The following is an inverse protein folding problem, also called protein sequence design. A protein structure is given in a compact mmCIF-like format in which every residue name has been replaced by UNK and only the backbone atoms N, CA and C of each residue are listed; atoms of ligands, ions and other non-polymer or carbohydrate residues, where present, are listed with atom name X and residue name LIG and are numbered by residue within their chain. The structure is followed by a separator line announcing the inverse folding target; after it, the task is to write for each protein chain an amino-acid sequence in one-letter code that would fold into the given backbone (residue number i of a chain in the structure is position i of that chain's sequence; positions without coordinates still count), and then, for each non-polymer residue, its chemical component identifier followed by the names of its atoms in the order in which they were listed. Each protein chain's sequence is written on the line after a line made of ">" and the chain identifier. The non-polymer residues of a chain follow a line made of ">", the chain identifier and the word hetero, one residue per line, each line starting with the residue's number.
data_IF_729294846912
#
_entry.id   IF_729294846912
#
_cell.length_a   1.000
_cell.length_b   1.000
_cell.length_c   1.000
_cell.angle_alpha   90.00
_cell.angle_beta   90.00
_cell.angle_gamma   90.00
#
_symmetry.space_group_name_H-M   'P 1'
#
loop_
_entity.id
_entity.type
_entity.pdbx_description
1 polymer ?
#
# COMPACT_ATOMS: atom_id res chain seq x y z
N UNK A 1 -5.62 11.56 -4.38
CA UNK A 1 -4.79 11.82 -3.39
C UNK A 1 -3.43 11.41 -4.49
N UNK A 2 -2.33 12.52 -4.74
CA UNK A 2 -1.17 12.60 -4.64
C UNK A 2 0.31 12.56 -4.30
N UNK A 3 1.14 12.13 -4.24
CA UNK A 3 1.99 12.21 -3.18
C UNK A 3 3.04 12.48 -3.97
N UNK A 4 3.89 13.21 -3.73
CA UNK A 4 5.19 13.84 -4.66
C UNK A 4 6.13 13.06 -4.02
N UNK A 5 7.13 12.85 -5.24
CA UNK A 5 8.36 12.11 -4.70
C UNK A 5 9.26 12.48 -3.80
N UNK A 6 9.51 11.61 -2.90
CA UNK A 6 10.65 11.67 -1.26
C UNK A 6 9.85 12.51 -0.38
N UNK A 7 8.60 12.94 -0.53
CA UNK A 7 7.06 12.76 0.45
C UNK A 7 6.82 11.89 1.10
N UNK A 8 6.72 11.93 2.70
CA UNK A 8 5.66 11.31 3.05
C UNK A 8 4.30 11.93 3.09
N UNK A 9 3.24 11.10 3.14
CA UNK A 9 1.76 11.19 3.29
C UNK A 9 1.15 10.84 4.56
N UNK A 10 0.20 11.19 4.79
CA UNK A 10 -0.45 10.84 6.20
C UNK A 10 -1.80 10.62 5.99
N UNK A 11 -2.60 9.92 5.78
CA UNK A 11 -4.05 9.78 5.80
C UNK A 11 -4.68 9.44 7.12
N UNK A 12 -5.48 10.22 7.63
CA UNK A 12 -6.14 9.70 9.05
C UNK A 12 -7.39 8.67 8.55
N UNK A 13 -6.74 7.83 8.53
CA UNK A 13 -7.95 6.46 8.05
C UNK A 13 -7.64 5.61 9.89
N UNK A 14 -8.70 5.16 10.27
CA UNK A 14 -9.24 4.22 11.51
C UNK A 14 -8.51 2.85 10.78
N UNK A 15 -7.95 2.35 11.81
CA UNK A 15 -7.45 1.07 11.77
C UNK A 15 -8.67 -0.34 11.15
N UNK A 16 -7.74 -0.68 10.01
CA UNK A 16 -8.81 -1.70 9.59
C UNK A 16 -7.83 -2.77 8.89
N UNK A 17 -8.34 -4.04 8.94
CA UNK A 17 -7.33 -5.09 8.56
C UNK A 17 -7.14 -4.73 6.68
N UNK A 18 -7.88 -4.24 5.98
CA UNK A 18 -7.93 -3.98 4.47
C UNK A 18 -7.90 -2.29 4.42
N UNK A 19 -6.90 -1.82 3.29
CA UNK A 19 -7.57 -0.36 2.84
C UNK A 19 -8.05 -0.44 1.59
N UNK A 20 -8.64 0.52 0.92
CA UNK A 20 -9.04 0.02 -0.41
C UNK A 20 -8.79 1.66 -1.24
N UNK A 21 -8.26 1.50 -2.72
CA UNK A 21 -8.12 2.61 -3.22
C UNK A 21 -8.33 2.40 -4.65
N UNK A 22 -8.52 3.87 -5.39
CA UNK A 22 -8.87 3.71 -7.26
C UNK A 22 -7.40 4.90 -7.67
N UNK A 23 -7.26 4.34 -8.36
CA UNK A 23 -5.96 5.20 -9.05
C UNK A 23 -6.75 4.99 -10.67
N UNK A 24 -6.70 6.62 -11.30
CA UNK A 24 -6.81 6.79 -12.98
C UNK A 24 -5.43 6.52 -13.19
N UNK A 25 -4.94 5.61 -14.30
CA UNK A 25 -3.96 5.68 -15.12
C UNK A 25 -4.15 6.91 -16.15
N UNK A 26 -2.86 7.08 -17.03
CA UNK A 26 -3.37 7.43 -18.29
C UNK A 26 -4.13 7.15 -19.44
N UNK A 27 -4.69 7.17 -20.00
CA UNK A 27 -6.02 6.99 -20.84
C UNK A 27 -7.40 6.25 -20.31
N UNK A 28 -7.84 6.38 -19.28
CA UNK A 28 -9.11 6.87 -17.79
C UNK A 28 -8.86 5.59 -17.56
N UNK A 29 -7.97 4.78 -17.85
CA UNK A 29 -8.13 3.19 -16.94
C UNK A 29 -7.97 3.36 -15.27
N UNK A 30 -9.38 2.83 -15.42
CA UNK A 30 -9.53 2.57 -13.45
C UNK A 30 -8.97 1.94 -12.76
N UNK A 31 -7.70 1.42 -11.89
CA UNK A 31 -7.58 0.59 -11.33
C UNK A 31 -8.05 0.70 -9.69
N UNK A 32 -8.47 -0.21 -9.34
CA UNK A 32 -8.71 -0.47 -7.90
C UNK A 32 -8.01 -1.57 -7.76
N UNK A 33 -6.89 -0.77 -6.15
CA UNK A 33 -5.68 -1.20 -5.30
C UNK A 33 -6.38 -2.07 -3.83
N UNK A 34 -6.08 -3.21 -3.61
CA UNK A 34 -5.76 -3.56 -2.02
C UNK A 34 -4.69 -3.32 -1.30
N UNK A 35 -4.58 -2.89 0.07
CA UNK A 35 -3.88 -2.68 0.86
C UNK A 35 -4.31 -4.09 2.00
N UNK A 36 -3.46 -4.86 2.29
CA UNK A 36 -3.94 -5.56 3.26
C UNK A 36 -3.16 -5.46 4.51
N UNK A 37 -3.38 -4.77 5.85
CA UNK A 37 -2.34 -5.02 6.77
C UNK A 37 -2.61 -6.24 7.45
N UNK A 38 -1.06 -6.47 8.03
CA UNK A 38 -0.94 -7.63 8.87
C UNK A 38 -0.81 -7.63 10.15
N UNK A 39 -2.26 -7.80 10.17
CA UNK A 39 -2.47 -7.93 11.91
C UNK A 39 -1.55 -9.15 12.56
N UNK A 40 -0.77 -8.71 13.27
CA UNK A 40 -0.33 -9.63 14.18
C UNK A 40 -0.95 -10.79 15.53
N UNK A 41 -1.82 -11.52 14.80
CA UNK A 41 -2.68 -12.41 15.97
C UNK A 41 -3.27 -13.65 15.16
N UNK A 42 -2.31 -14.60 15.34
CA UNK A 42 -2.26 -16.39 14.55
C UNK A 42 -1.07 -16.43 13.80
N UNK A 43 -0.68 -17.22 14.09
CA UNK A 43 0.40 -17.98 13.40
C UNK A 43 -0.49 -18.23 11.94
N UNK A 44 0.34 -18.16 11.08
CA UNK A 44 -0.09 -18.92 9.52
C UNK A 44 -0.63 -17.22 8.84
N UNK A 45 -0.68 -16.06 8.71
CA UNK A 45 -0.65 -15.03 7.91
C UNK A 45 0.74 -14.17 7.65
N UNK A 46 1.42 -15.78 5.98
CA UNK A 46 2.49 -15.38 5.60
C UNK A 46 3.07 -13.73 5.41
N UNK A 47 3.74 -13.27 6.03
CA UNK A 47 4.22 -12.05 5.91
C UNK A 47 4.63 -11.38 4.54
N UNK A 48 4.52 -12.50 3.65
CA UNK A 48 5.03 -12.17 2.22
C UNK A 48 4.08 -11.39 1.33
N UNK A 49 2.59 -11.17 2.09
CA UNK A 49 1.82 -10.96 1.06
C UNK A 49 1.07 -9.76 1.68
N UNK A 50 1.49 -8.81 2.62
CA UNK A 50 1.08 -7.63 3.59
C UNK A 50 1.69 -6.58 3.22
N UNK A 51 0.65 -5.04 3.67
CA UNK A 51 1.75 -3.90 3.40
C UNK A 51 2.28 -3.89 2.00
N UNK A 52 1.64 -4.55 1.02
CA UNK A 52 1.91 -3.87 -0.63
C UNK A 52 0.18 -3.56 -0.85
N UNK A 53 0.12 -2.39 -2.22
CA UNK A 53 -1.07 -2.73 -2.86
C UNK A 53 -1.31 -3.87 -4.05
N UNK A 54 -2.04 -4.62 -3.56
CA UNK A 54 -1.91 -5.39 -4.89
C UNK A 54 -3.52 -4.96 -5.95
N UNK A 55 -3.26 -5.56 -7.28
CA UNK A 55 -4.53 -4.84 -8.00
C UNK A 55 -5.35 -6.61 -8.10
N UNK A 56 -6.63 -5.17 -7.79
CA UNK A 56 -8.07 -6.22 -7.27
C UNK A 56 -8.24 -7.52 -8.71
N UNK A 57 -8.07 -6.62 -10.18
CA UNK A 57 -8.22 -7.37 -11.24
C UNK A 57 -7.10 -8.54 -11.62
N UNK A 58 -6.42 -8.55 -11.09
CA UNK A 58 -4.80 -9.26 -11.81
C UNK A 58 -4.20 -9.91 -10.69
N UNK A 59 -4.29 -9.67 -9.33
CA UNK A 59 -3.71 -10.14 -7.51
C UNK A 59 -2.31 -9.25 -8.04
N UNK A 60 -1.87 -8.77 -9.08
CA UNK A 60 -0.60 -8.59 -8.76
C UNK A 60 -0.06 -7.11 -7.94
N UNK A 61 0.90 -7.48 -7.29
CA UNK A 61 1.80 -6.16 -6.50
C UNK A 61 1.91 -4.96 -7.43
N UNK A 62 1.74 -3.99 -6.95
CA UNK A 62 1.84 -2.53 -7.27
C UNK A 62 3.16 -2.07 -6.84
N UNK A 63 3.86 -1.81 -7.50
CA UNK A 63 4.81 -0.69 -7.26
C UNK A 63 3.82 0.81 -6.52
N UNK A 64 4.38 1.04 -5.63
CA UNK A 64 4.00 2.07 -5.17
C UNK A 64 4.75 2.19 -3.40
N UNK A 65 4.84 3.56 -2.97
CA UNK A 65 5.38 3.73 -2.10
C UNK A 65 5.17 3.06 -0.33
N UNK A 66 6.28 2.64 0.41
CA UNK A 66 6.10 2.00 1.12
C UNK A 66 4.64 2.29 2.15
N UNK A 67 3.63 1.56 2.81
CA UNK A 67 2.43 1.93 3.06
C UNK A 67 2.43 1.33 4.76
N UNK A 68 2.04 1.58 5.29
CA UNK A 68 2.32 1.20 7.01
C UNK A 68 1.08 2.10 7.84
N UNK A 69 0.65 1.08 8.33
CA UNK A 69 -0.45 1.78 9.35
C UNK A 69 0.23 2.02 10.81
N UNK A 70 0.28 3.22 11.45
CA UNK A 70 0.45 3.71 12.52
C UNK A 70 -0.74 3.71 13.89
N UNK A 71 -0.84 2.72 14.63
CA UNK A 71 -1.92 2.72 15.21
C UNK A 71 -1.97 3.90 16.50
N UNK A 72 -0.69 4.07 16.94
CA UNK A 72 -0.18 5.37 17.98
C UNK A 72 -0.79 6.64 17.55
N UNK A 73 -0.95 6.55 15.73
CA UNK A 73 -1.21 8.03 15.10
C UNK A 73 -2.13 8.14 14.08
N UNK A 74 -3.39 7.01 14.54
CA UNK A 74 -4.26 7.03 13.99
C UNK A 74 -4.58 7.10 13.05
N UNK A 75 -3.35 6.86 11.85
CA UNK A 75 -3.00 7.13 10.35
C UNK A 75 -2.39 6.05 9.70
N UNK A 76 -2.88 5.62 8.56
CA UNK A 76 -1.95 5.50 7.14
C UNK A 76 -0.91 6.36 6.24
N UNK A 77 0.46 5.44 6.46
CA UNK A 77 1.80 6.48 6.79
C UNK A 77 2.13 5.98 4.78
N UNK A 78 2.03 7.09 3.86
CA UNK A 78 2.54 6.34 2.33
C UNK A 78 3.50 7.14 2.47
N UNK A 79 5.04 6.42 2.04
CA UNK A 79 6.28 6.96 1.99
C UNK A 79 6.25 6.67 0.59
N UNK A 80 6.33 7.90 -0.26
CA UNK A 80 6.78 7.77 -1.91
C UNK A 80 8.58 7.62 -2.28
N UNK A 81 8.98 6.72 -1.08
CA UNK A 81 10.29 6.18 -1.50
C UNK A 81 10.37 5.34 -2.56
N UNK A 82 10.58 5.65 -4.32
CA UNK A 82 11.11 4.45 -4.95
C UNK A 82 11.85 3.71 -4.42
N UNK A 83 11.92 2.38 -3.72
CA UNK A 83 12.72 1.51 -3.69
C UNK A 83 13.39 1.47 -5.26
N UNK A 84 14.53 1.38 -5.01
CA UNK A 84 15.26 1.18 -6.26
C UNK A 84 15.15 -0.32 -6.13
N UNK A 85 14.56 -0.94 -7.04
CA UNK A 85 14.34 -2.36 -7.32
C UNK A 85 15.68 -2.40 -7.71
N UNK A 86 16.40 -3.19 -7.19
CA UNK A 86 18.05 -3.95 -6.89
C UNK A 86 17.50 -5.27 -7.77
N UNK A 87 17.46 -5.25 -9.06
CA UNK A 87 17.61 -6.27 -9.77
C UNK A 87 18.99 -7.20 -9.68
N UNK A 88 18.81 -8.15 -8.66
CA UNK A 88 19.81 -9.00 -7.99
C UNK A 88 20.29 -9.54 -10.11
N UNK A 89 21.40 -9.43 -10.69
CA UNK A 89 21.56 -9.97 -11.61
C UNK A 89 21.65 -11.25 -11.36
#
# INVERSE_FOLDING_TARGET
>A
MYVLRRFTAYIPLPLHDTYRRVRTKWKNQIFEHILRICSSEGDDVKAENCEFWMNVKNNKTVESGATVYNPFLGKLIVENLQKKMTEFI
#
